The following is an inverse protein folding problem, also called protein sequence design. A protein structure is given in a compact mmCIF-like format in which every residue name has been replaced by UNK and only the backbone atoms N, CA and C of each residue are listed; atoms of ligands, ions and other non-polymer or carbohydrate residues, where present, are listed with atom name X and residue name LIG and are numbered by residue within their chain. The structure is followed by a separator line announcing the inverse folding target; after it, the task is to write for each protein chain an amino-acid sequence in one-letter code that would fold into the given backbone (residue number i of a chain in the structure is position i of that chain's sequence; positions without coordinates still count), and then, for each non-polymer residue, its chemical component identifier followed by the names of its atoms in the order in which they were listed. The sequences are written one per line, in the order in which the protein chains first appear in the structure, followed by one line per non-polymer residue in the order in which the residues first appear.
data_IF_627010694142
#
_entry.id   IF_627010694142
#
_cell.length_a   1.000
_cell.length_b   1.000
_cell.length_c   1.000
_cell.angle_alpha   90.00
_cell.angle_beta   90.00
_cell.angle_gamma   90.00
#
_symmetry.space_group_name_H-M   'P 1'
#
loop_
_entity.id
_entity.type
_entity.pdbx_description
1 polymer ?
#
# COMPACT_ATOMS: atom_id res chain seq x y z
N UNK A 1 15.12 -22.72 -10.01
CA UNK A 1 15.51 -21.08 -9.98
C UNK A 1 15.06 -20.55 -10.36
N UNK A 2 14.33 -19.32 -10.20
CA UNK A 2 13.56 -18.20 -10.47
C UNK A 2 12.19 -17.90 -9.19
N UNK A 3 12.30 -17.91 -8.71
CA UNK A 3 11.35 -17.43 -7.58
C UNK A 3 11.94 -16.70 -6.44
N UNK A 4 12.89 -15.97 -6.40
CA UNK A 4 13.30 -14.63 -5.96
C UNK A 4 13.49 -13.53 -6.23
N UNK A 5 13.61 -13.26 -8.02
CA UNK A 5 14.03 -12.29 -8.39
C UNK A 5 12.33 -11.46 -8.95
N UNK A 6 11.64 -11.58 -8.69
CA UNK A 6 10.17 -11.33 -8.71
C UNK A 6 9.68 -10.38 -7.16
N UNK A 7 10.31 -11.22 -5.99
CA UNK A 7 9.81 -10.76 -4.61
C UNK A 7 10.32 -9.13 -4.26
N UNK A 8 11.71 -8.30 -5.32
CA UNK A 8 12.27 -7.51 -4.78
C UNK A 8 10.94 -6.18 -5.61
N UNK A 9 10.57 -6.64 -6.79
CA UNK A 9 9.75 -5.65 -8.15
C UNK A 9 8.43 -4.78 -7.07
N UNK A 10 7.66 -5.93 -6.53
CA UNK A 10 6.69 -5.47 -5.76
C UNK A 10 6.60 -5.51 -4.49
N UNK A 11 5.39 -4.82 -3.60
CA UNK A 11 5.15 -4.97 -2.02
C UNK A 11 3.79 -5.10 -1.90
N UNK A 12 3.88 -5.57 -0.87
CA UNK A 12 1.95 -5.90 -0.13
C UNK A 12 1.53 -4.58 -0.15
N UNK A 13 0.52 -4.23 -0.28
CA UNK A 13 -0.56 -3.19 0.31
C UNK A 13 -2.01 -3.11 0.71
N UNK A 14 -2.49 -2.48 1.39
CA UNK A 14 -3.92 -2.34 1.59
C UNK A 14 -4.52 -1.41 0.52
N UNK A 15 -5.41 -1.92 -0.72
CA UNK A 15 -5.94 -1.44 -1.66
C UNK A 15 -7.23 -0.85 -1.15
N UNK A 16 -7.59 0.30 -1.60
CA UNK A 16 -9.57 0.83 -1.71
C UNK A 16 -9.45 0.28 -3.21
N UNK A 17 -10.32 -0.61 -3.25
CA UNK A 17 -10.77 -1.25 -4.94
C UNK A 17 -12.20 -0.85 -5.30
N UNK A 18 -12.86 -0.75 -4.07
CA UNK A 18 -13.46 -0.07 -4.31
C UNK A 18 -14.49 0.56 -3.05
N UNK A 19 -15.55 1.83 -3.05
CA UNK A 19 -16.14 1.97 -2.11
C UNK A 19 -16.67 0.78 -0.86
N UNK A 20 -16.32 0.90 0.61
CA UNK A 20 -16.58 -0.02 1.25
C UNK A 20 -15.76 -1.51 1.21
N UNK A 21 -14.41 -1.03 0.32
CA UNK A 21 -13.80 -2.69 -0.41
C UNK A 21 -12.23 -2.52 -0.79
N UNK A 22 -11.85 -2.75 0.20
CA UNK A 22 -10.26 -3.50 1.02
C UNK A 22 -9.50 -4.68 0.19
N UNK A 23 -8.40 -4.69 -0.81
CA UNK A 23 -7.76 -5.85 -0.34
C UNK A 23 -6.38 -5.29 -0.06
N UNK A 24 -5.87 -6.80 0.60
CA UNK A 24 -4.47 -6.69 0.32
C UNK A 24 -3.97 -6.73 -1.07
N UNK A 25 -3.04 -6.49 -1.47
CA UNK A 25 -2.50 -6.79 -3.26
C UNK A 25 -1.22 -6.50 -3.66
N UNK A 26 0.00 -7.06 -4.05
CA UNK A 26 0.80 -6.99 -4.85
C UNK A 26 0.60 -5.93 -5.66
N UNK A 27 1.63 -4.84 -5.23
CA UNK A 27 1.28 -3.21 -5.92
C UNK A 27 3.12 -3.53 -6.30
N UNK A 28 3.60 -2.66 -7.38
CA UNK A 28 4.71 -1.99 -8.03
C UNK A 28 5.22 -1.58 -6.38
N UNK A 29 6.87 -1.46 -6.11
CA UNK A 29 7.40 -0.84 -5.14
C UNK A 29 7.71 0.45 -5.69
N UNK A 30 7.42 1.39 -4.48
CA UNK A 30 7.05 2.80 -5.14
C UNK A 30 8.66 3.20 -5.84
N UNK A 31 8.94 3.77 -6.79
CA UNK A 31 10.19 4.71 -7.24
C UNK A 31 10.60 5.77 -6.56
N UNK A 32 11.27 6.59 -6.32
CA UNK A 32 11.86 7.95 -5.37
C UNK A 32 12.22 9.25 -6.19
N UNK A 33 12.02 9.99 -6.10
CA UNK A 33 13.19 11.06 -6.58
C UNK A 33 14.14 11.86 -5.64
N UNK A 34 14.99 12.43 -6.20
CA UNK A 34 16.17 12.99 -5.44
C UNK A 34 15.87 13.46 -4.20
N UNK A 35 14.53 14.20 -3.71
CA UNK A 35 14.48 15.03 -2.57
C UNK A 35 13.55 14.14 -1.46
N UNK A 36 12.53 12.73 -2.38
CA UNK A 36 12.37 12.26 -1.96
C UNK A 36 12.97 10.81 -0.45
N UNK A 37 12.28 10.08 -0.02
CA UNK A 37 12.91 8.76 0.80
C UNK A 37 11.41 7.70 0.82
N UNK A 38 11.84 6.40 0.48
CA UNK A 38 11.30 5.45 0.35
C UNK A 38 11.80 4.50 2.28
N UNK A 39 10.65 4.79 2.65
CA UNK A 39 10.34 4.16 4.17
C UNK A 39 9.50 2.96 3.53
N UNK A 40 10.37 1.45 4.76
CA UNK A 40 9.55 0.14 4.65
C UNK A 40 9.29 0.18 6.38
N UNK A 41 7.70 0.66 6.26
CA UNK A 41 6.54 0.52 7.03
C UNK A 41 6.93 -0.97 7.91
N UNK A 42 6.86 -0.55 9.36
CA UNK A 42 6.92 -2.10 10.39
C UNK A 42 5.67 -2.20 10.86
N UNK A 43 4.76 -0.97 10.84
CA UNK A 43 3.41 -1.29 11.72
C UNK A 43 2.64 0.30 11.14
N UNK A 44 1.42 0.21 11.59
CA UNK A 44 0.48 1.32 10.78
C UNK A 44 -0.95 1.36 11.92
N UNK A 45 -1.43 2.56 12.13
CA UNK A 45 -2.35 2.39 13.38
C UNK A 45 -3.74 2.93 12.04
N UNK A 46 -5.15 2.74 12.27
CA UNK A 46 -6.12 2.79 11.63
C UNK A 46 -6.93 4.28 12.53
N UNK A 47 -6.89 5.12 12.23
CA UNK A 47 -7.56 6.65 12.20
C UNK A 47 -9.06 6.53 11.94
N UNK A 48 -9.87 7.45 12.43
CA UNK A 48 -11.10 7.68 12.34
C UNK A 48 -11.26 8.27 10.96
N UNK A 49 -10.39 8.81 10.05
CA UNK A 49 -10.30 9.58 8.61
C UNK A 49 -10.18 8.19 7.88
N UNK A 50 -9.35 7.36 8.29
CA UNK A 50 -9.31 5.94 7.53
C UNK A 50 -10.38 5.40 7.08
N UNK A 51 -11.36 5.73 7.90
CA UNK A 51 -13.20 5.12 7.65
C UNK A 51 -13.96 5.64 6.30
N UNK A 52 -13.74 7.19 7.10
CA UNK A 52 -14.29 8.17 6.00
C UNK A 52 -13.87 7.68 4.62
N UNK A 53 -12.60 7.66 4.23
CA UNK A 53 -12.21 7.24 3.04
C UNK A 53 -12.77 6.04 2.76
N UNK A 54 -12.68 5.01 3.62
CA UNK A 54 -13.53 3.89 2.83
C UNK A 54 -14.81 3.80 3.03
N UNK A 55 -15.67 4.77 3.02
CA UNK A 55 -17.08 4.56 2.89
C UNK A 55 -17.12 5.61 1.99
N UNK A 56 -16.31 6.58 1.73
CA UNK A 56 -16.78 7.56 0.63
C UNK A 56 -17.72 8.45 1.48
N UNK A 57 -18.01 9.00 2.93
CA UNK A 57 -18.24 9.93 3.24
C UNK A 57 -17.69 11.10 3.91
N UNK A 58 -18.13 12.09 3.84
CA UNK A 58 -17.25 13.37 4.82
C UNK A 58 -18.66 13.68 5.82
#
# INVERSE_FOLDING_TARGET
MNNLINKTATMQALVLCDLGKLKVREVPKPQVDSNEILLRTSAVGLCGSDFHIFSGEH
#
